data_IF_637255268013
#
_entry.id   IF_637255268013
#
_cell.length_a   1.000
_cell.length_b   1.000
_cell.length_c   1.000
_cell.angle_alpha   90.00
_cell.angle_beta   90.00
_cell.angle_gamma   90.00
#
_symmetry.space_group_name_H-M   'P 1'
#
loop_
_entity.id
_entity.type
_entity.pdbx_description
1 polymer ?
#
# COMPACT_ATOMS: atom_id res chain seq x y z
N UNK A 1 3.94 -10.98 -18.85
CA UNK A 1 3.87 -12.45 -19.54
C UNK A 1 2.98 -12.97 -18.72
N UNK A 2 2.96 -14.43 -19.04
CA UNK A 2 2.08 -15.45 -19.03
C UNK A 2 2.34 -16.29 -18.52
N UNK A 3 2.28 -17.09 -17.39
CA UNK A 3 2.36 -18.50 -17.05
C UNK A 3 1.90 -19.40 -17.56
N UNK A 4 2.60 -20.55 -18.51
CA UNK A 4 1.86 -21.54 -19.05
C UNK A 4 0.91 -22.63 -18.12
N UNK A 5 -0.41 -23.22 -18.74
CA UNK A 5 -1.27 -23.98 -18.46
C UNK A 5 -0.55 -25.47 -17.28
N UNK A 6 0.90 -25.90 -18.65
CA UNK A 6 1.10 -26.99 -17.38
C UNK A 6 1.60 -27.07 -16.02
N UNK A 7 1.91 -28.21 -15.69
CA UNK A 7 2.26 -28.58 -14.02
C UNK A 7 3.45 -28.40 -13.83
N UNK A 8 4.64 -28.40 -14.71
CA UNK A 8 5.87 -28.71 -14.62
C UNK A 8 6.72 -27.97 -15.94
N UNK A 9 6.12 -26.71 -16.76
CA UNK A 9 6.80 -26.16 -17.60
C UNK A 9 7.44 -25.35 -17.03
N UNK A 10 7.74 -24.18 -16.22
CA UNK A 10 9.18 -23.65 -15.76
C UNK A 10 9.84 -24.60 -15.09
N UNK A 11 9.47 -25.57 -14.24
CA UNK A 11 10.53 -26.14 -13.95
C UNK A 11 11.49 -27.44 -14.57
N UNK A 12 10.94 -28.02 -15.46
CA UNK A 12 11.45 -28.41 -16.66
C UNK A 12 12.37 -27.31 -17.09
N UNK A 13 11.82 -25.80 -17.94
CA UNK A 13 12.53 -24.92 -17.98
C UNK A 13 14.13 -24.83 -17.06
N UNK A 14 13.58 -24.72 -16.29
CA UNK A 14 14.89 -24.19 -14.80
C UNK A 14 15.79 -25.29 -14.70
N UNK A 15 15.65 -26.97 -15.27
CA UNK A 15 16.40 -27.90 -15.46
C UNK A 15 17.22 -28.17 -16.43
N UNK A 16 16.29 -27.65 -17.59
CA UNK A 16 17.28 -27.55 -18.69
C UNK A 16 18.67 -26.56 -18.78
N UNK A 17 17.99 -25.30 -18.13
CA UNK A 17 19.46 -24.56 -18.10
C UNK A 17 19.87 -24.13 -16.80
N UNK A 18 20.15 -25.26 -16.61
CA UNK A 18 20.95 -26.09 -15.23
C UNK A 18 20.53 -24.51 -13.97
N UNK A 19 19.50 -24.44 -13.69
CA UNK A 19 19.29 -23.61 -12.84
C UNK A 19 18.97 -23.77 -11.47
N UNK A 20 19.43 -23.25 -9.97
CA UNK A 20 19.00 -24.24 -9.13
C UNK A 20 17.93 -24.11 -8.44
N UNK A 21 17.09 -25.11 -8.42
CA UNK A 21 15.84 -25.64 -8.43
C UNK A 21 15.47 -25.48 -6.85
N UNK A 22 16.52 -25.59 -5.58
CA UNK A 22 15.76 -25.46 -4.42
C UNK A 22 15.89 -23.77 -4.27
N UNK A 23 16.63 -22.79 -4.51
CA UNK A 23 16.42 -21.72 -4.53
C UNK A 23 15.02 -21.65 -5.44
N UNK A 24 14.28 -21.89 -6.43
CA UNK A 24 13.34 -21.90 -7.44
C UNK A 24 12.14 -22.41 -6.15
N UNK A 25 12.26 -23.11 -5.80
CA UNK A 25 11.05 -23.81 -4.74
C UNK A 25 11.55 -22.45 -3.18
N UNK A 26 12.58 -21.84 -2.54
CA UNK A 26 12.31 -21.37 -1.48
C UNK A 26 11.74 -19.93 -2.14
N UNK A 27 12.05 -19.39 -3.50
CA UNK A 27 11.77 -18.33 -3.69
C UNK A 27 9.67 -18.53 -4.28
N UNK A 28 9.56 -19.42 -3.91
CA UNK A 28 7.96 -20.04 -4.26
C UNK A 28 7.85 -20.01 -6.14
N UNK A 29 8.77 -20.00 -6.65
CA UNK A 29 7.97 -20.10 -7.60
C UNK A 29 7.84 -21.58 -8.42
N UNK A 30 7.99 -22.74 -7.91
CA UNK A 30 7.66 -24.27 -7.54
C UNK A 30 7.54 -24.72 -6.42
N UNK A 31 7.01 -25.97 -5.92
CA UNK A 31 6.26 -26.65 -5.25
C UNK A 31 6.61 -27.99 -4.90
N UNK A 32 6.31 -28.89 -4.00
CA UNK A 32 6.61 -30.39 -4.02
C UNK A 32 4.85 -30.61 -3.55
N UNK A 33 4.27 -31.06 -3.82
CA UNK A 33 2.52 -32.13 -3.26
C UNK A 33 3.07 -33.59 -2.54
N UNK A 34 2.26 -33.66 -1.51
CA UNK A 34 2.86 -34.58 -0.61
C UNK A 34 3.04 -35.86 -1.57
N UNK A 35 2.99 -36.13 -2.52
CA UNK A 35 3.32 -37.18 -3.46
C UNK A 35 4.75 -36.90 -3.79
N UNK A 36 5.35 -36.09 -3.21
CA UNK A 36 6.92 -35.36 -3.86
C UNK A 36 7.20 -35.20 -5.23
N UNK A 37 6.09 -35.12 -6.52
CA UNK A 37 5.91 -34.52 -7.57
C UNK A 37 6.10 -32.81 -7.23
N UNK A 38 7.02 -32.26 -8.29
CA UNK A 38 7.33 -31.00 -8.33
C UNK A 38 6.26 -29.97 -8.55
N UNK A 39 6.10 -29.40 -9.04
CA UNK A 39 4.71 -28.54 -9.66
C UNK A 39 5.09 -27.00 -9.86
N UNK A 40 4.77 -26.09 -10.71
CA UNK A 40 5.11 -24.82 -11.18
C UNK A 40 4.09 -24.04 -10.13
N UNK A 41 4.76 -23.21 -9.08
CA UNK A 41 3.34 -22.37 -8.52
C UNK A 41 2.38 -21.62 -9.16
N UNK A 42 3.14 -20.68 -10.19
CA UNK A 42 2.08 -19.83 -11.01
C UNK A 42 1.83 -20.53 -12.26
N UNK A 43 0.50 -21.08 -12.71
CA UNK A 43 -0.19 -21.84 -13.65
C UNK A 43 -0.99 -21.17 -14.37
N UNK A 44 -1.40 -21.28 -15.67
CA UNK A 44 -2.52 -20.24 -16.31
C UNK A 44 -2.46 -18.64 -15.69
N UNK A 45 -1.54 -17.85 -15.65
CA UNK A 45 -1.39 -16.89 -14.95
C UNK A 45 -1.32 -15.63 -15.52
N UNK A 46 -1.75 -14.23 -15.98
CA UNK A 46 -1.05 -13.35 -15.84
C UNK A 46 -0.37 -12.91 -15.02
N UNK A 47 1.37 -12.61 -15.28
CA UNK A 47 2.63 -12.59 -14.60
C UNK A 47 2.67 -11.04 -14.24
N UNK A 48 2.50 -10.22 -12.98
CA UNK A 48 3.30 -9.12 -12.31
C UNK A 48 4.91 -9.44 -11.80
N UNK A 49 5.99 -8.99 -12.57
CA UNK A 49 7.18 -9.07 -11.98
C UNK A 49 7.12 -7.75 -10.65
N UNK A 50 7.34 -7.93 -9.70
CA UNK A 50 7.84 -7.06 -8.56
C UNK A 50 9.27 -6.53 -8.59
N UNK A 51 9.75 -5.46 -8.23
CA UNK A 51 10.94 -4.82 -8.93
C UNK A 51 11.27 -4.37 -7.32
N UNK A 52 12.12 -4.33 -7.15
CA UNK A 52 12.99 -3.72 -5.97
C UNK A 52 12.94 -1.96 -6.36
N UNK A 53 13.06 -1.41 -5.39
CA UNK A 53 13.95 0.11 -5.87
C UNK A 53 14.88 0.61 -6.92
N UNK A 54 15.70 -0.38 -6.87
CA UNK A 54 16.91 -0.80 -7.80
C UNK A 54 16.71 -1.64 -8.98
N UNK A 55 15.35 -1.64 -9.53
CA UNK A 55 14.98 -2.55 -10.49
C UNK A 55 15.16 -3.99 -10.62
N UNK A 56 15.72 -4.77 -9.54
CA UNK A 56 15.98 -6.11 -9.91
C UNK A 56 14.30 -6.58 -9.45
N UNK A 57 13.96 -7.69 -10.09
CA UNK A 57 13.21 -8.43 -9.93
C UNK A 57 13.19 -9.42 -8.74
N UNK A 58 12.11 -9.31 -7.65
CA UNK A 58 12.92 -9.63 -6.21
C UNK A 58 11.33 -11.01 -6.06
N UNK A 59 10.60 -10.27 -7.04
CA UNK A 59 8.96 -11.49 -6.44
C UNK A 59 8.33 -11.34 -7.68
N UNK A 60 7.33 -12.53 -7.95
CA UNK A 60 5.82 -12.19 -8.60
C UNK A 60 4.25 -11.95 -8.03
N UNK A 61 3.29 -11.47 -8.83
CA UNK A 61 2.15 -11.64 -8.65
C UNK A 61 1.76 -12.69 -10.03
N UNK A 62 1.08 -12.88 -9.59
CA UNK A 62 0.13 -13.66 -10.81
C UNK A 62 -1.52 -13.60 -10.84
N UNK A 63 -2.22 -13.34 -11.59
CA UNK A 63 -3.48 -13.39 -11.54
C UNK A 63 -4.05 -14.27 -12.60
N UNK A 64 -4.85 -15.21 -11.85
CA UNK A 64 -5.89 -16.08 -13.04
C UNK A 64 -6.50 -15.50 -14.35
N UNK A 65 -6.05 -15.91 -15.50
CA UNK A 65 -7.06 -15.41 -16.56
C UNK A 65 -8.09 -16.29 -16.83
N UNK A 66 -8.70 -17.41 -16.34
CA UNK A 66 -9.94 -17.96 -16.73
C UNK A 66 -10.79 -17.80 -14.71
N UNK A 67 -11.53 -16.54 -15.18
CA UNK A 67 -12.14 -16.45 -13.98
C UNK A 67 -13.21 -17.74 -13.28
N UNK A 68 -13.85 -18.52 -14.05
CA UNK A 68 -14.51 -19.52 -13.49
C UNK A 68 -13.84 -20.79 -12.98
N UNK A 69 -12.15 -20.52 -12.81
CA UNK A 69 -11.53 -21.88 -12.02
C UNK A 69 -12.01 -21.34 -10.31
N UNK A 70 -12.14 -22.25 -9.84
CA UNK A 70 -12.21 -22.29 -8.18
C UNK A 70 -10.74 -22.35 -7.32
N UNK A 71 -9.94 -21.16 -7.77
CA UNK A 71 -8.63 -20.77 -7.49
C UNK A 71 -8.74 -19.22 -7.07
N UNK A 72 -7.84 -19.26 -5.97
CA UNK A 72 -7.47 -17.47 -5.61
C UNK A 72 -7.06 -16.68 -7.04
N UNK A 73 -8.21 -15.55 -7.27
CA UNK A 73 -8.08 -15.02 -8.42
C UNK A 73 -6.48 -14.35 -8.51
N UNK A 74 -6.13 -13.38 -7.26
CA UNK A 74 -4.53 -13.14 -7.45
C UNK A 74 -3.32 -14.27 -6.52
N UNK A 75 -2.13 -14.52 -6.60
CA UNK A 75 -1.58 -15.47 -6.25
C UNK A 75 0.36 -14.34 -6.55
N UNK A 76 0.20 -14.53 -4.84
CA UNK A 76 1.52 -13.55 -4.62
C UNK A 76 3.06 -14.73 -4.47
N UNK A 77 4.37 -14.30 -4.69
CA UNK A 77 4.94 -15.03 -3.95
C UNK A 77 4.88 -14.44 -3.16
N UNK A 78 5.86 -16.06 -2.07
CA UNK A 78 6.00 -15.96 -0.51
C UNK A 78 6.79 -15.01 -0.11
N UNK A 79 6.93 -14.70 1.05
CA UNK A 79 8.22 -14.07 1.71
C UNK A 79 9.48 -14.79 1.28
N UNK A 80 10.51 -14.00 1.61
CA UNK A 80 11.83 -14.69 1.24
C UNK A 80 12.64 -13.74 1.68
N UNK A 81 13.84 -14.14 1.50
CA UNK A 81 15.57 -13.08 1.56
C UNK A 81 15.44 -11.72 1.13
N UNK A 82 14.92 -12.13 -0.30
CA UNK A 82 14.95 -11.18 -1.16
C UNK A 82 13.48 -9.99 -1.37
N UNK A 83 12.72 -10.52 -0.86
CA UNK A 83 10.79 -10.26 -0.88
C UNK A 83 10.04 -10.23 0.47
N UNK A 84 9.70 -8.75 0.54
CA UNK A 84 9.22 -8.63 2.21
C UNK A 84 7.94 -8.02 1.73
N UNK A 85 6.66 -8.54 1.76
CA UNK A 85 5.58 -8.27 1.22
C UNK A 85 5.38 -6.28 1.49
N UNK A 86 5.59 -6.44 2.78
CA UNK A 86 5.03 -5.61 4.06
C UNK A 86 6.16 -4.14 3.67
N UNK A 87 7.40 -4.41 2.96
CA UNK A 87 7.80 -3.57 2.65
C UNK A 87 8.54 -3.05 1.37
N UNK A 88 6.95 -3.45 0.21
CA UNK A 88 7.26 -3.47 -0.68
C UNK A 88 6.46 -2.47 -1.64
N UNK A 89 6.23 -1.87 -2.67
CA UNK A 89 5.36 -1.33 -3.23
C UNK A 89 5.33 -1.75 -4.67
N UNK A 90 4.63 -2.07 -5.35
CA UNK A 90 4.44 -2.50 -6.88
C UNK A 90 4.36 -1.42 -7.39
N UNK A 91 5.17 -1.09 -8.58
CA UNK A 91 5.35 -0.20 -9.07
C UNK A 91 6.48 1.37 -9.18
N UNK A 92 6.75 1.08 -7.69
CA UNK A 92 8.02 1.84 -7.06
C UNK A 92 8.71 2.41 -8.07
N UNK A 93 9.50 1.56 -8.14
CA UNK A 93 10.79 1.52 -9.87
C UNK A 93 10.72 2.25 -10.38
N UNK A 94 9.16 1.54 -11.09
CA UNK A 94 8.79 2.29 -12.64
C UNK A 94 8.05 4.17 -12.33
N UNK A 95 7.71 4.44 -11.34
CA UNK A 95 7.20 5.66 -11.24
C UNK A 95 8.17 6.71 -9.67
N UNK A 96 8.80 6.34 -9.32
CA UNK A 96 9.73 6.81 -8.11
C UNK A 96 10.49 8.07 -9.34
N UNK A 97 10.60 8.52 -10.42
CA UNK A 97 11.72 9.49 -10.86
C UNK A 97 10.64 10.73 -11.13
N UNK A 98 9.03 10.27 -11.54
CA UNK A 98 7.89 10.86 -11.94
C UNK A 98 7.45 11.49 -10.32
N UNK A 99 7.27 11.13 -9.26
CA UNK A 99 7.29 10.79 -8.15
C UNK A 99 8.11 11.75 -7.73
N UNK A 100 9.15 12.03 -7.61
CA UNK A 100 9.81 12.49 -7.44
C UNK A 100 9.70 14.19 -8.16
N UNK A 101 9.72 14.12 -9.06
CA UNK A 101 9.15 15.13 -10.64
C UNK A 101 8.43 16.52 -10.02
N UNK A 102 7.02 15.14 -10.00
CA UNK A 102 5.43 16.39 -9.35
C UNK A 102 5.69 16.30 -7.87
N UNK A 103 6.75 15.80 -6.81
CA UNK A 103 6.36 15.64 -5.59
C UNK A 103 5.08 15.09 -5.25
N UNK A 104 4.64 14.29 -5.63
CA UNK A 104 3.27 14.12 -5.85
C UNK A 104 3.08 12.30 -6.04
N UNK A 105 2.32 11.18 -5.15
CA UNK A 105 2.19 9.96 -4.99
C UNK A 105 0.88 9.66 -4.98
N UNK A 106 0.54 8.98 -6.25
CA UNK A 106 -1.02 8.30 -5.72
C UNK A 106 -0.72 7.15 -5.55
N UNK A 107 -1.88 6.56 -4.26
CA UNK A 107 -1.95 5.49 -4.12
C UNK A 107 -2.79 4.62 -4.03
N UNK A 108 -2.89 3.06 -5.01
CA UNK A 108 -3.75 2.70 -5.23
C UNK A 108 -3.88 0.99 -4.48
N UNK A 109 -5.08 0.05 -5.12
CA UNK A 109 -4.76 -0.94 -3.86
C UNK A 109 -4.02 -2.45 -4.50
N UNK A 110 -4.30 -1.89 -5.92
CA UNK A 110 -4.03 -3.46 -7.24
C UNK A 110 -3.09 -3.15 -7.96
N UNK A 111 -2.80 -4.44 -8.57
CA UNK A 111 -2.04 -4.24 -10.15
C UNK A 111 -2.35 -3.89 -10.92
N UNK A 112 -3.70 -4.08 -11.01
CA UNK A 112 -4.48 -3.32 -12.88
C UNK A 112 -4.46 -2.04 -12.55
N UNK A 113 -5.04 -1.64 -11.54
CA UNK A 113 -5.58 -0.04 -11.29
C UNK A 113 -3.85 0.55 -11.33
N UNK A 114 -2.90 -0.10 -10.91
CA UNK A 114 -1.44 0.86 -11.53
C UNK A 114 -1.34 0.52 -12.82
N UNK A 115 -1.37 -0.29 -13.58
CA UNK A 115 -1.25 -0.34 -14.84
C UNK A 115 -2.05 0.26 -15.25
N UNK A 116 -3.68 0.10 -15.54
CA UNK A 116 -3.99 1.03 -16.66
C UNK A 116 -3.63 2.59 -16.36
N UNK A 117 -3.56 2.74 -15.07
CA UNK A 117 -3.16 4.77 -14.93
C UNK A 117 -1.71 4.93 -15.43
N UNK A 118 -1.19 4.01 -15.70
CA UNK A 118 0.45 3.89 -15.79
C UNK A 118 0.24 4.07 -17.48
N UNK A 119 -0.42 2.92 -18.23
CA UNK A 119 -0.64 2.66 -19.36
C UNK A 119 -1.44 4.25 -19.98
N UNK A 120 -2.28 4.81 -19.30
CA UNK A 120 -2.81 6.34 -19.89
C UNK A 120 -1.95 7.35 -19.45
N UNK A 121 -0.56 7.17 -18.33
CA UNK A 121 -0.13 8.10 -18.40
C UNK A 121 0.10 9.37 -17.20
N UNK A 122 -0.57 8.01 -16.42
CA UNK A 122 -0.73 9.05 -15.01
C UNK A 122 0.76 8.06 -14.02
N UNK A 123 2.28 8.08 -14.39
CA UNK A 123 2.83 7.83 -13.49
C UNK A 123 3.68 7.61 -12.68
N UNK A 124 2.80 8.58 -11.84
CA UNK A 124 3.44 8.77 -9.75
C UNK A 124 2.70 7.87 -9.41
N UNK A 125 2.20 6.63 -9.44
CA UNK A 125 1.32 5.71 -9.15
C UNK A 125 1.88 4.75 -8.38
N UNK A 126 1.55 4.38 -6.97
CA UNK A 126 1.86 2.99 -6.79
C UNK A 126 0.81 2.10 -5.70
N UNK A 127 1.65 0.78 -5.97
CA UNK A 127 0.24 0.33 -5.03
C UNK A 127 0.60 -0.79 -4.10
N UNK A 128 -0.24 -0.91 -3.41
CA UNK A 128 -0.03 -2.22 -1.69
C UNK A 128 -0.21 -3.48 -2.29
N UNK A 129 -0.99 -3.96 -3.55
CA UNK A 129 -0.77 -5.08 -3.80
C UNK A 129 -1.58 -5.96 -3.19
N UNK A 130 -2.65 -5.40 -2.47
CA UNK A 130 -3.47 -6.86 -1.85
C UNK A 130 -3.21 -6.83 -0.21
N UNK A 131 -2.44 -5.84 -0.13
CA UNK A 131 -3.01 -5.79 1.42
C UNK A 131 -2.69 -4.16 2.18
N UNK A 132 -3.24 -3.93 2.73
CA UNK A 132 -3.52 -2.45 3.66
C UNK A 132 -2.24 -2.21 3.62
N UNK A 133 -1.77 -0.64 3.42
CA UNK A 133 -0.52 -0.11 3.92
C UNK A 133 0.20 -0.70 4.93
N UNK A 134 1.38 -0.47 4.98
CA UNK A 134 1.89 -0.68 5.82
C UNK A 134 3.27 0.24 6.43
N UNK A 135 3.36 0.18 7.77
CA UNK A 135 4.65 1.61 8.11
C UNK A 135 5.51 1.61 7.69
N UNK A 136 6.15 0.44 7.09
CA UNK A 136 7.53 -0.21 6.29
C UNK A 136 7.14 0.79 4.73
N UNK A 137 6.20 0.25 4.12
CA UNK A 137 5.43 0.88 2.80
C UNK A 137 5.59 2.20 2.95
N UNK A 138 5.27 3.15 3.86
CA UNK A 138 5.04 4.29 3.80
C UNK A 138 6.00 5.15 4.17
N UNK A 139 7.14 4.59 4.67
CA UNK A 139 8.49 4.64 5.61
C UNK A 139 9.34 4.35 4.15
N UNK A 140 9.10 3.72 3.08
CA UNK A 140 10.04 3.64 2.08
C UNK A 140 9.25 4.93 0.63
N UNK A 141 8.09 4.96 0.83
CA UNK A 141 7.34 6.02 0.12
C UNK A 141 7.81 7.43 0.65
N UNK A 142 8.00 7.76 1.92
CA UNK A 142 8.47 8.87 2.48
C UNK A 142 9.90 9.92 1.84
N UNK A 143 10.54 8.43 1.12
CA UNK A 143 12.18 9.14 0.65
C UNK A 143 11.81 9.32 -0.87
N UNK A 144 11.02 9.39 -1.12
CA UNK A 144 10.80 10.04 -2.29
C UNK A 144 9.55 11.57 -2.53
N UNK A 145 8.30 11.46 -1.88
CA UNK A 145 7.45 12.76 -1.19
C UNK A 145 6.96 12.34 -0.06
N UNK A 146 6.33 13.39 0.37
CA UNK A 146 5.70 13.41 1.25
C UNK A 146 4.13 13.82 0.99
N UNK A 147 3.72 14.33 -0.08
CA UNK A 147 2.11 14.52 -1.00
C UNK A 147 1.88 13.41 -1.08
N UNK A 148 1.29 13.22 -0.96
CA UNK A 148 0.59 11.75 -1.09
C UNK A 148 -1.53 11.73 -1.78
N UNK A 149 -1.79 11.30 -2.62
CA UNK A 149 -3.38 11.05 -2.35
C UNK A 149 -3.42 9.12 -2.78
N UNK A 150 -4.73 9.23 -2.00
CA UNK A 150 -5.01 8.12 -1.67
C UNK A 150 -6.37 7.46 -2.53
N UNK A 151 -6.15 6.36 -3.61
CA UNK A 151 -7.34 6.46 -4.51
C UNK A 151 -7.74 4.66 -4.31
N UNK A 152 -8.58 4.70 -3.36
CA UNK A 152 -9.12 2.90 -3.04
C UNK A 152 -9.96 3.30 -4.32
N UNK A 153 -10.72 1.48 -4.17
CA UNK A 153 -12.39 1.16 -4.56
C UNK A 153 -13.36 1.74 -3.54
N UNK A 154 -14.19 2.22 -4.21
CA UNK A 154 -15.71 3.24 -4.07
C UNK A 154 -16.69 2.43 -2.70
N UNK A 155 -16.16 1.27 -2.23
CA UNK A 155 -16.61 0.32 -1.66
C UNK A 155 -16.54 0.06 -0.23
N UNK A 156 -17.22 -0.89 0.54
CA UNK A 156 -16.77 -0.59 1.96
C UNK A 156 -15.52 -0.98 2.53
N UNK A 157 -14.75 -1.92 1.69
CA UNK A 157 -13.37 -2.43 2.45
C UNK A 157 -12.71 -1.37 1.88
N UNK A 158 -12.21 -0.71 0.88
CA UNK A 158 -11.91 0.41 0.41
C UNK A 158 -11.81 1.43 1.07
N UNK A 159 -13.00 2.11 1.59
CA UNK A 159 -13.28 2.81 2.84
C UNK A 159 -12.29 2.74 3.48
N UNK A 160 -12.37 1.29 4.04
CA UNK A 160 -11.97 1.32 5.77
C UNK A 160 -10.44 1.13 5.45
N UNK A 161 -9.61 0.43 4.04
CA UNK A 161 -8.27 0.50 4.08
C UNK A 161 -7.97 1.88 3.55
N UNK A 162 -8.74 3.04 3.22
CA UNK A 162 -8.23 4.75 3.05
C UNK A 162 -8.47 5.11 4.41
N UNK A 163 -9.39 4.67 5.38
CA UNK A 163 -9.61 5.55 6.88
C UNK A 163 -7.59 4.77 7.50
N UNK A 164 -7.56 3.23 7.56
CA UNK A 164 -6.62 3.15 8.00
C UNK A 164 -4.70 3.16 7.18
N UNK A 165 -5.22 3.58 5.52
CA UNK A 165 -4.31 4.35 5.35
C UNK A 165 -3.75 5.94 5.63
N UNK A 166 -4.71 6.70 6.18
CA UNK A 166 -4.71 7.73 6.32
C UNK A 166 -3.79 8.07 7.61
N UNK A 167 -4.15 7.02 8.93
CA UNK A 167 -3.23 7.27 10.30
C UNK A 167 -2.26 6.54 9.67
N UNK A 168 -1.73 5.77 8.90
CA UNK A 168 -0.37 5.40 9.08
C UNK A 168 0.45 6.31 8.39
N UNK A 169 0.02 7.18 7.50
CA UNK A 169 0.75 7.97 6.36
C UNK A 169 0.91 9.27 7.36
N UNK A 170 -0.03 9.85 8.07
CA UNK A 170 -0.04 11.28 8.98
C UNK A 170 0.90 10.92 10.05
N UNK A 171 1.52 8.97 10.74
CA UNK A 171 2.34 9.36 11.63
C UNK A 171 3.50 9.59 10.65
N UNK A 172 3.56 9.26 9.72
CA UNK A 172 4.99 9.55 8.85
C UNK A 172 5.22 11.09 8.02
N UNK A 173 4.59 12.02 8.34
CA UNK A 173 4.19 13.23 8.19
C UNK A 173 3.69 13.47 6.52
N UNK A 174 3.17 12.71 5.98
CA UNK A 174 2.63 12.88 4.92
C UNK A 174 1.74 14.11 4.67
N UNK A 175 1.55 15.16 3.66
CA UNK A 175 0.20 15.38 3.43
C UNK A 175 -0.88 14.70 2.60
N UNK A 176 -1.75 14.06 2.90
CA UNK A 176 -2.77 13.18 2.78
C UNK A 176 -4.12 13.91 1.65
N UNK A 177 -3.98 13.68 0.64
CA UNK A 177 -5.85 13.76 -0.02
C UNK A 177 -6.17 12.28 0.20
N UNK A 178 -7.45 12.48 -0.35
CA UNK A 178 -8.60 11.39 -1.01
C UNK A 178 -9.48 11.73 -2.13
N UNK A 179 -9.07 10.58 -2.70
CA UNK A 179 -9.54 11.41 -4.59
C UNK A 179 -10.66 9.82 -4.33
N UNK A 180 -11.81 10.27 -4.57
CA UNK A 180 -13.03 8.93 -4.60
C UNK A 180 -13.22 9.38 -5.83
N UNK A 181 -14.03 7.92 -6.39
CA UNK A 181 -14.59 7.32 -8.11
C UNK A 181 -16.07 7.54 -7.20
N UNK A 182 -16.97 7.50 -8.88
CA UNK A 182 -18.49 7.23 -8.55
C UNK A 182 -18.32 5.79 -8.31
N UNK A 183 -19.59 5.65 -7.48
CA UNK A 183 -19.99 4.31 -7.51
C UNK A 183 -19.89 3.24 -8.52
N UNK A 184 -19.47 2.21 -8.21
CA UNK A 184 -19.29 0.82 -8.83
C UNK A 184 -17.98 1.14 -9.99
N UNK A 185 -17.24 2.29 -9.91
CA UNK A 185 -15.74 2.71 -10.37
C UNK A 185 -14.57 1.98 -9.80
N UNK A 186 -13.39 1.29 -10.16
CA UNK A 186 -12.61 1.17 -9.62
C UNK A 186 -11.42 2.12 -10.41
N UNK A 187 -9.85 2.27 -9.94
CA UNK A 187 -8.96 2.82 -10.81
C UNK A 187 -8.88 2.43 -12.11
N UNK A 188 -9.04 1.48 -12.15
CA UNK A 188 -8.76 0.30 -13.67
C UNK A 188 -10.09 0.70 -14.65
N UNK A 189 -11.11 0.37 -14.67
CA UNK A 189 -12.31 1.12 -15.41
C UNK A 189 -12.76 2.89 -14.86
N UNK A 190 -12.23 2.90 -14.36
CA UNK A 190 -12.51 4.69 -14.63
C UNK A 190 -11.77 5.33 -15.57
N UNK A 191 -10.14 4.93 -15.29
CA UNK A 191 -8.85 5.27 -16.25
C UNK A 191 -9.12 5.21 -18.18
N UNK A 192 -9.79 3.55 -17.89
CA UNK A 192 -10.42 3.20 -19.45
C UNK A 192 -11.40 3.73 -20.15
N UNK A 193 -12.66 4.08 -19.28
CA UNK A 193 -13.63 4.64 -19.45
C UNK A 193 -13.79 6.43 -19.86
N UNK A 194 -13.13 6.80 -18.80
CA UNK A 194 -13.20 8.65 -18.72
C UNK A 194 -11.88 9.25 -19.05
N UNK A 195 -10.76 8.47 -19.55
CA UNK A 195 -9.80 9.16 -19.69
C UNK A 195 -9.11 9.58 -18.72
N UNK A 196 -7.70 9.89 -19.13
CA UNK A 196 -6.53 10.74 -18.20
C UNK A 196 -7.24 12.20 -17.98
N UNK A 197 -7.76 12.94 -18.64
CA UNK A 197 -8.32 14.89 -18.46
C UNK A 197 -9.40 14.62 -17.32
N UNK A 198 -9.92 13.63 -17.54
CA UNK A 198 -11.27 13.63 -16.78
C UNK A 198 -10.40 12.77 -15.01
N UNK A 199 -9.57 12.11 -15.22
CA UNK A 199 -8.71 11.62 -14.17
C UNK A 199 -8.12 13.20 -13.45
N UNK A 200 -6.83 13.53 -14.12
CA UNK A 200 -6.41 14.56 -13.48
C UNK A 200 -7.23 15.66 -13.34
N UNK A 201 -8.45 15.37 -13.66
CA UNK A 201 -9.61 16.68 -13.27
C UNK A 201 -10.25 16.23 -11.71
N UNK A 202 -10.40 15.17 -11.70
CA UNK A 202 -10.48 14.24 -10.69
C UNK A 202 -9.73 14.35 -9.50
N UNK A 203 -8.52 14.04 -9.86
CA UNK A 203 -7.50 14.25 -8.72
C UNK A 203 -6.50 15.59 -8.49
N UNK A 204 -7.26 16.84 -9.13
CA UNK A 204 -6.94 18.08 -8.41
C UNK A 204 -8.31 18.41 -7.70
N UNK A 205 -9.20 17.76 -7.46
CA UNK A 205 -10.13 17.72 -6.54
C UNK A 205 -9.95 16.54 -5.21
N UNK A 206 -9.12 16.39 -5.49
CA UNK A 206 -8.72 15.21 -4.36
C UNK A 206 -9.15 16.22 -2.88
N UNK A 207 -9.83 15.89 -1.94
CA UNK A 207 -10.06 15.80 -1.11
C UNK A 207 -8.89 15.70 0.02
N UNK A 208 -8.76 17.13 1.06
CA UNK A 208 -7.83 16.69 2.12
C UNK A 208 -8.55 15.87 3.56
N UNK A 209 -7.60 15.15 3.85
CA UNK A 209 -7.96 13.86 4.57
C UNK A 209 -9.36 14.20 5.66
N UNK A 210 -8.91 15.41 6.32
CA UNK A 210 -9.65 15.85 7.11
C UNK A 210 -11.17 16.24 6.59
N UNK A 211 -11.31 16.47 5.33
CA UNK A 211 -12.87 17.25 4.88
C UNK A 211 -13.48 15.91 4.41
N UNK A 212 -12.79 15.15 3.99
CA UNK A 212 -13.19 13.80 3.73
C UNK A 212 -13.47 12.87 4.37
N UNK A 213 -13.01 12.99 6.02
CA UNK A 213 -13.50 12.67 7.12
C UNK A 213 -14.80 12.85 7.73
N UNK A 214 -14.69 14.10 7.55
CA UNK A 214 -16.11 15.16 8.29
C UNK A 214 -17.27 14.66 7.04
N UNK A 215 -17.26 14.65 5.57
CA UNK A 215 -18.39 14.64 4.85
C UNK A 215 -18.75 13.15 4.90
N UNK A 216 -17.92 12.13 5.01
CA UNK A 216 -18.35 10.76 5.39
C UNK A 216 -19.42 10.74 6.48
N UNK A 217 -18.80 11.41 7.79
CA UNK A 217 -19.50 11.36 9.11
C UNK A 217 -20.99 12.16 8.77
N UNK A 218 -20.93 13.39 7.95
CA UNK A 218 -22.08 13.66 7.65
C UNK A 218 -23.43 12.68 7.04
N UNK A 219 -22.41 12.12 5.96
CA UNK A 219 -23.21 11.03 4.95
C UNK A 219 -24.00 10.09 6.00
N UNK A 220 -22.91 9.45 6.67
CA UNK A 220 -23.54 8.52 8.00
C UNK A 220 -24.78 8.87 9.04
N UNK A 221 -25.03 10.63 9.04
CA UNK A 221 -25.61 11.11 9.92
C UNK A 221 -24.98 11.27 11.48
N UNK A 222 -23.80 11.55 11.69
CA UNK A 222 -23.38 11.23 12.75
C UNK A 222 -23.51 12.76 13.40
N UNK A 223 -23.67 13.88 12.30
CA UNK A 223 -24.04 15.40 12.76
C UNK A 223 -25.44 15.57 13.15
N UNK A 224 -26.48 14.56 13.54
CA UNK A 224 -27.96 14.69 13.59
C UNK A 224 -28.17 14.80 15.10
N UNK A 225 -27.99 13.88 15.89
CA UNK A 225 -27.84 13.74 17.33
C UNK A 225 -26.16 14.53 18.04
N UNK A 226 -26.80 14.84 18.81
CA UNK A 226 -25.42 15.42 19.98
C UNK A 226 -24.82 14.11 20.59
N UNK A 227 -24.84 13.39 20.95
CA UNK A 227 -23.73 12.12 21.41
C UNK A 227 -23.01 11.95 20.20
N UNK A 228 -23.64 11.32 19.00
CA UNK A 228 -22.77 10.93 17.76
C UNK A 228 -22.02 11.67 16.90
N UNK A 229 -22.22 13.43 17.38
CA UNK A 229 -21.99 14.50 16.85
C UNK A 229 -20.67 14.25 17.64
N UNK A 230 -20.62 14.24 19.01
CA UNK A 230 -19.29 14.81 19.90
C UNK A 230 -18.90 13.55 19.79
N UNK A 231 -18.68 12.08 19.27
CA UNK A 231 -18.12 10.87 19.03
C UNK A 231 -17.46 11.40 17.57
N UNK A 232 -18.07 12.06 16.98
CA UNK A 232 -17.53 12.30 14.77
C UNK A 232 -16.29 13.10 15.05
N UNK A 233 -16.99 14.67 16.12
CA UNK A 233 -16.03 15.26 16.28
C UNK A 233 -14.23 15.06 17.31
N UNK A 234 -14.54 14.52 17.82
CA UNK A 234 -13.65 13.43 18.65
C UNK A 234 -12.71 12.83 17.76
N UNK A 235 -13.26 11.93 16.86
CA UNK A 235 -12.61 11.10 15.94
C UNK A 235 -11.39 12.11 14.68
N UNK A 236 -12.34 13.04 14.59
CA UNK A 236 -11.41 13.92 13.87
C UNK A 236 -9.92 14.66 14.47
N UNK A 237 -10.18 14.84 15.77
CA UNK A 237 -9.43 15.57 16.96
C UNK A 237 -8.46 13.94 17.22
N UNK A 238 -9.14 13.00 17.09
CA UNK A 238 -7.76 11.76 17.51
C UNK A 238 -6.98 11.85 16.06
N UNK A 239 -7.57 11.90 14.77
CA UNK A 239 -6.82 11.34 13.05
C UNK A 239 -5.94 12.91 13.23
N UNK A 240 -6.54 13.96 13.85
CA UNK A 240 -5.21 15.04 13.96
C UNK A 240 -4.08 15.09 14.89
N UNK A 241 -4.48 13.99 16.13
CA UNK A 241 -3.19 13.82 17.09
C UNK A 241 -2.11 13.02 16.64
N UNK A 242 -2.37 12.31 15.12
CA UNK A 242 -1.09 11.76 14.61
C UNK A 242 -0.73 12.27 13.67
N UNK A 243 -0.62 13.49 13.20
CA UNK A 243 0.39 14.67 12.72
C UNK A 243 1.02 14.84 13.76
N UNK A 244 3.03 14.56 13.29
CA UNK A 244 3.90 14.77 14.32
C UNK A 244 3.79 16.38 14.19
N UNK A 245 4.19 17.22 13.14
CA UNK A 245 4.04 18.71 13.44
C UNK A 245 2.87 19.21 14.00
N UNK A 246 3.74 20.73 15.28
CA UNK A 246 2.80 20.77 15.97
C UNK A 246 1.95 21.98 15.57
N UNK A 247 2.49 22.72 14.35
CA UNK A 247 2.18 23.97 13.80
C UNK A 247 0.59 23.46 13.21
N UNK A 248 1.13 22.41 12.08
CA UNK A 248 0.57 22.16 11.25
C UNK A 248 -0.92 21.04 11.79
N UNK A 249 -0.72 20.30 13.29
CA UNK A 249 -1.81 20.02 14.19
C UNK A 249 -2.93 21.45 14.37
N UNK A 250 -2.29 22.43 14.88
CA UNK A 250 -3.16 23.29 15.79
C UNK A 250 -3.59 23.98 13.99
N UNK A 251 -3.46 24.08 12.69
CA UNK A 251 -3.81 24.90 11.90
C UNK A 251 -5.11 23.93 11.53
N UNK A 252 -5.13 22.56 11.80
CA UNK A 252 -5.86 21.41 11.69
C UNK A 252 -7.19 21.52 12.58
N UNK A 253 -6.75 21.93 14.11
CA UNK A 253 -7.40 22.06 14.74
C UNK A 253 -9.13 23.59 14.85
N UNK A 254 -7.62 24.60 14.52
CA UNK A 254 -8.28 25.89 14.14
C UNK A 254 -9.99 25.09 12.94
N UNK A 255 -8.84 24.44 11.82
CA UNK A 255 -10.16 24.54 10.64
C UNK A 255 -11.09 23.13 11.28
N UNK A 256 -11.44 22.35 12.54
CA UNK A 256 -12.22 21.39 13.25
C UNK A 256 -13.18 23.12 13.81
N UNK A 257 -12.41 23.53 14.28
CA UNK A 257 -13.30 24.76 15.34
C UNK A 257 -13.94 25.60 14.42
N UNK A 258 -13.37 25.78 13.32
CA UNK A 258 -14.45 26.75 12.64
C UNK A 258 -15.58 26.31 11.89
N UNK A 259 -15.39 24.89 11.01
CA UNK A 259 -16.58 24.04 10.78
C UNK A 259 -17.46 23.73 11.34
N UNK A 260 -16.75 23.35 12.75
CA UNK A 260 -18.39 22.81 13.76
C UNK A 260 -18.84 23.89 14.35
N UNK A 261 -18.22 25.17 14.77
CA UNK A 261 -18.52 25.95 15.52
C UNK A 261 -18.03 25.95 16.89
N UNK A 262 -16.91 25.28 17.31
CA UNK A 262 -17.01 25.07 18.77
C UNK A 262 -15.42 25.82 19.57
N UNK A 263 -15.82 26.18 20.13
CA UNK A 263 -14.30 26.46 21.30
C UNK A 263 -13.10 25.36 20.99
N UNK A 264 -12.08 26.63 20.67
CA UNK A 264 -11.09 25.83 19.85
C UNK A 264 -10.07 25.42 21.34
N UNK A 265 -10.43 25.65 22.59
CA UNK A 265 -9.60 25.57 23.96
C UNK A 265 -10.59 24.11 24.48
N UNK A 266 -11.38 23.93 23.81
CA UNK A 266 -12.04 22.19 24.25
C UNK A 266 -11.30 21.53 23.24
N UNK A 267 -11.21 21.78 21.67
CA UNK A 267 -10.45 20.80 21.13
C UNK A 267 -9.15 20.28 21.22
N UNK A 268 -8.56 21.68 22.14
CA UNK A 268 -7.04 21.66 22.38
C UNK A 268 -6.85 20.60 23.45
N UNK A 269 -7.67 20.36 24.33
CA UNK A 269 -7.97 19.44 25.76
C UNK A 269 -7.80 18.16 24.97
N UNK A 270 -9.01 17.89 24.51
CA UNK A 270 -8.91 16.46 23.93
C UNK A 270 -7.58 16.11 22.80
N UNK A 271 -7.41 17.03 22.21
CA UNK A 271 -6.12 16.60 21.44
C UNK A 271 -4.91 16.18 22.52
N UNK A 272 -4.98 17.04 23.15
CA UNK A 272 -3.61 16.62 24.21
C UNK A 272 -3.71 15.06 25.23
N UNK A 273 -5.17 14.91 25.31
CA UNK A 273 -6.05 13.52 25.86
C UNK A 273 -5.15 12.26 24.77
N UNK A 274 -5.32 12.45 23.07
CA UNK A 274 -4.82 11.79 22.64
C UNK A 274 -3.51 11.89 22.64
N UNK A 275 -2.46 12.61 22.58
CA UNK A 275 -1.50 13.03 22.47
C UNK A 275 -1.00 12.17 23.38
N UNK A 276 -0.99 12.43 24.48
CA UNK A 276 -0.53 11.28 25.89
C UNK A 276 -0.59 10.23 25.90
N UNK A 277 -1.97 9.84 25.24
CA UNK A 277 -2.28 7.74 24.78
C UNK A 277 -1.67 7.38 24.41
N UNK A 278 -1.25 8.33 22.82
CA UNK A 278 -0.22 7.66 21.41
C UNK A 278 1.20 7.42 22.48
N UNK A 279 1.59 8.92 22.80
CA UNK A 279 3.36 8.39 23.44
C UNK A 279 2.99 7.46 24.64
N UNK A 280 2.02 7.03 25.51
CA UNK A 280 2.07 6.01 26.53
C UNK A 280 2.63 4.49 25.48
N UNK A 281 1.48 4.80 24.49
CA UNK A 281 1.59 3.53 23.85
C UNK A 281 2.51 2.77 22.85
N UNK A 282 3.49 4.60 22.27
CA UNK A 282 4.94 3.88 21.20
C UNK A 282 6.19 3.67 22.78
N UNK A 283 5.74 4.37 23.82
CA UNK A 283 6.82 4.09 24.98
C UNK A 283 6.49 2.50 25.37
N UNK A 284 5.08 1.65 25.89
CA UNK A 284 5.15 0.96 26.01
C UNK A 284 5.48 -0.26 24.64
N UNK A 285 5.68 0.06 23.42
CA UNK A 285 5.94 -0.55 22.21
C UNK A 285 7.57 -1.16 22.37
N UNK A 286 8.03 0.12 22.71
CA UNK A 286 9.38 0.32 22.56
C UNK A 286 10.37 -0.77 23.51
N UNK A 287 9.41 -0.56 24.89
CA UNK A 287 9.79 -1.27 25.95
C UNK A 287 9.48 -2.88 25.88
N UNK A 288 8.62 -3.44 25.27
CA UNK A 288 8.20 -4.58 24.57
C UNK A 288 8.79 -5.15 23.91
N UNK A 289 9.66 -4.04 22.89
CA UNK A 289 10.88 -4.55 21.83
C UNK A 289 11.80 -4.76 22.15
N UNK A 290 12.41 -4.03 23.37
CA UNK A 290 13.86 -4.06 24.02
C UNK A 290 13.59 -5.94 24.38
N UNK A 291 13.01 -6.16 25.15
CA UNK A 291 12.32 -7.19 25.72
C UNK A 291 12.28 -8.38 24.87
N UNK A 292 12.26 -8.49 23.76
CA UNK A 292 12.55 -9.35 22.98
C UNK A 292 13.72 -10.44 23.01
N UNK A 293 13.98 -11.79 23.15
CA UNK A 293 15.08 -12.14 23.04
C UNK A 293 15.36 -12.34 21.79
N UNK A 294 16.90 -11.71 21.58
CA UNK A 294 17.17 -11.61 20.26
C UNK A 294 17.26 -12.98 19.16
N UNK A 295 16.57 -12.11 18.37
CA UNK A 295 17.09 -13.69 17.45
C UNK A 295 18.40 -13.43 16.57
N UNK A 296 18.75 -14.29 16.88
CA UNK A 296 20.39 -14.94 16.77
C UNK A 296 20.36 -14.18 14.86
N UNK A 297 21.03 -13.33 14.85
CA UNK A 297 21.64 -13.08 13.18
C UNK A 297 22.01 -14.30 12.36
N UNK A 298 21.18 -14.56 11.63
CA UNK A 298 21.60 -15.59 10.86
C UNK A 298 23.24 -15.34 9.83
N UNK A 299 23.75 -16.34 10.01
CA UNK A 299 25.20 -16.46 9.55
C UNK A 299 25.32 -15.63 8.03
N UNK A 300 25.71 -14.70 8.16
CA UNK A 300 26.58 -13.92 6.87
C UNK A 300 26.87 -15.45 5.80
N UNK A 301 26.43 -15.85 4.80
CA UNK A 301 26.62 -16.86 3.42
C UNK A 301 27.34 -15.98 2.88
N UNK A 302 28.93 -16.11 2.91
CA UNK A 302 29.87 -15.57 1.81
C UNK A 302 29.83 -16.27 0.29
N UNK A 303 29.05 -15.33 -0.03
CA UNK A 303 28.87 -15.64 -1.64
C UNK A 303 30.11 -15.24 -2.40
N UNK A 304 31.38 -16.49 -2.81
CA UNK A 304 32.06 -16.36 -3.60
C UNK A 304 32.11 -15.61 -5.43
N UNK A 305 32.66 -14.74 -5.54
CA UNK A 305 32.04 -14.32 -6.96
C UNK A 305 32.26 -15.00 -7.80
N UNK A 306 33.34 -16.46 -8.26
CA UNK A 306 33.17 -17.09 -9.02
C UNK A 306 32.14 -17.52 -9.43
N UNK A 307 31.26 -17.25 -10.43
CA UNK A 307 30.22 -18.14 -11.28
C UNK A 307 29.66 -17.35 -11.80
N UNK A 308 29.76 -15.82 -12.32
CA UNK A 308 28.53 -15.00 -13.35
C UNK A 308 29.44 -15.65 -14.73
N UNK A 309 28.28 -16.05 -15.35
CA UNK A 309 28.52 -15.98 -16.86
C UNK A 309 28.55 -14.32 -17.29
N UNK A 310 29.69 -13.44 -17.72
CA UNK A 310 29.97 -12.35 -18.59
C UNK A 310 28.74 -12.25 -20.09
N UNK A 311 28.04 -11.61 -20.10
CA UNK A 311 26.90 -11.20 -21.17
C UNK A 311 27.93 -11.07 -22.66
N UNK A 312 27.30 -11.88 -23.99
CA UNK A 312 27.39 -11.25 -25.04
C UNK A 312 26.12 -11.27 -25.14
#
# INVERSE_FOLDING_TARGET
GMALFGWDNFFNYLKENNADLDLARELGLSDKSEAGKVYDKFRGRLMFPIFSPNGRVIAFGGRVLNPEEKIAKYLNSPESLIYQKRKSLYGLYHSKDEIRKLDKAILVEGYMDLISLFQNGVKNVVASSGTALTDEQAELLSRFTKNIVVLFDADIAGEKAAMRSIEILLKKDFDVKIMTLPEKEDPDSFIIKYGKEEFERKLQNAKHFLEYQAEKFEQEGKFQDSATYAEAVRELVKTTALVNDELKRNLLLKTISQRFHLRERLLETELEKYIQSINQKDEYRQRANLNKPGIKEARSIKISPQNLPLEK
#
